data_IF_611510373130
#
_entry.id   IF_611510373130
#
_cell.length_a   1.000
_cell.length_b   1.000
_cell.length_c   1.000
_cell.angle_alpha   90.00
_cell.angle_beta   90.00
_cell.angle_gamma   90.00
#
_symmetry.space_group_name_H-M   'P 1'
#
loop_
_entity.id
_entity.type
_entity.pdbx_description
1 polymer ?
#
# COMPACT_ATOMS: atom_id res chain seq x y z
N UNK A 1 34.02 2.38 3.98
CA UNK A 1 35.61 1.78 3.97
C UNK A 1 36.28 2.78 3.93
N UNK A 2 37.66 2.67 4.89
CA UNK A 2 38.74 3.35 4.67
C UNK A 2 38.97 4.09 3.33
N UNK A 3 38.67 4.01 2.21
CA UNK A 3 39.00 4.27 1.21
C UNK A 3 37.38 5.32 0.16
N UNK A 4 36.32 5.66 1.33
CA UNK A 4 35.35 6.34 0.94
C UNK A 4 34.48 5.56 0.13
N UNK A 5 34.47 4.74 -0.08
CA UNK A 5 33.19 3.89 -0.51
C UNK A 5 32.39 3.68 0.21
N UNK A 6 30.80 4.09 -0.07
CA UNK A 6 29.64 3.46 0.57
C UNK A 6 29.79 1.92 0.80
N UNK A 7 29.74 1.57 2.48
CA UNK A 7 29.87 -0.07 2.55
C UNK A 7 28.40 -0.40 2.02
N UNK A 8 27.52 0.16 1.47
CA UNK A 8 26.10 -0.58 1.44
C UNK A 8 26.08 -0.65 -0.47
N UNK A 9 26.35 -2.04 -1.14
CA UNK A 9 25.17 -2.27 -2.28
C UNK A 9 24.07 -1.87 -2.12
N UNK A 10 24.07 -1.45 -2.66
CA UNK A 10 22.06 -1.25 -3.34
C UNK A 10 22.17 -1.83 -4.41
N UNK A 11 22.12 -3.03 -4.29
CA UNK A 11 22.07 -4.01 -5.96
C UNK A 11 20.61 -3.67 -5.91
N UNK A 12 19.50 -2.88 -7.40
CA UNK A 12 18.74 -3.46 -7.70
C UNK A 12 18.36 -4.84 -7.94
N UNK A 13 18.10 -5.67 -6.96
CA UNK A 13 17.76 -7.22 -6.83
C UNK A 13 16.62 -7.32 -7.76
N UNK A 14 16.15 -7.59 -9.23
CA UNK A 14 15.37 -7.80 -9.75
C UNK A 14 14.62 -9.77 -9.16
N UNK A 15 14.26 -9.50 -8.23
CA UNK A 15 13.91 -10.82 -7.92
C UNK A 15 13.62 -11.53 -9.09
N UNK A 16 13.84 -11.84 -9.77
CA UNK A 16 13.98 -13.22 -10.90
C UNK A 16 14.53 -14.68 -10.80
N UNK A 17 14.43 -15.81 -10.17
CA UNK A 17 12.84 -16.15 -9.92
C UNK A 17 12.35 -15.20 -8.52
N UNK A 18 11.23 -14.94 -8.43
CA UNK A 18 10.88 -14.30 -7.34
C UNK A 18 11.23 -15.03 -6.29
N UNK A 19 10.87 -14.73 -5.19
CA UNK A 19 10.57 -15.37 -3.99
C UNK A 19 9.74 -16.64 -3.40
N UNK A 20 10.09 -17.79 -2.90
CA UNK A 20 8.97 -18.48 -2.94
C UNK A 20 8.58 -18.24 -1.51
N UNK A 21 6.74 -18.41 -1.94
CA UNK A 21 5.97 -17.99 -0.77
C UNK A 21 4.75 -19.15 -0.43
N UNK A 22 5.21 -19.73 -1.60
CA UNK A 22 3.82 -21.11 -1.25
C UNK A 22 4.34 -21.97 -0.05
N UNK A 23 3.62 -22.33 0.89
CA UNK A 23 4.00 -23.13 2.47
C UNK A 23 5.01 -22.17 3.46
N UNK A 24 4.69 -20.98 3.31
CA UNK A 24 5.26 -20.32 4.55
C UNK A 24 3.23 -19.37 5.10
N UNK A 25 3.92 -18.54 5.86
CA UNK A 25 3.14 -17.76 6.29
C UNK A 25 1.94 -16.46 5.53
N UNK A 26 0.79 -16.59 5.39
CA UNK A 26 0.37 -15.80 4.34
C UNK A 26 0.57 -14.80 5.37
N UNK A 27 -0.01 -13.70 4.05
CA UNK A 27 0.18 -12.11 3.88
C UNK A 27 -0.52 -11.27 5.16
N UNK A 28 -1.45 -11.91 5.58
CA UNK A 28 -2.39 -11.24 6.56
C UNK A 28 -1.65 -12.01 7.95
N UNK A 29 -0.78 -12.35 7.59
CA UNK A 29 0.16 -12.89 9.13
C UNK A 29 1.78 -12.19 9.16
N UNK A 30 1.63 -12.02 7.80
CA UNK A 30 3.36 -11.03 8.05
C UNK A 30 3.32 -9.82 9.40
N UNK A 31 4.45 -9.53 10.06
CA UNK A 31 4.65 -8.51 11.16
C UNK A 31 4.79 -7.36 10.33
N UNK A 32 5.16 -6.21 11.11
CA UNK A 32 5.74 -5.48 10.84
C UNK A 32 7.11 -5.15 10.82
N UNK A 33 8.05 -4.77 9.89
CA UNK A 33 9.70 -5.12 10.12
C UNK A 33 9.56 -3.92 11.53
N UNK A 34 8.83 -3.25 12.18
CA UNK A 34 9.40 -2.77 13.56
C UNK A 34 9.23 -3.19 14.65
N UNK A 35 8.37 -4.39 14.56
CA UNK A 35 8.04 -5.50 15.82
C UNK A 35 9.15 -6.56 16.40
N UNK A 36 9.87 -6.06 17.60
CA UNK A 36 10.85 -6.66 17.59
C UNK A 36 10.51 -7.66 19.02
N UNK A 37 9.43 -7.95 19.31
CA UNK A 37 8.64 -8.90 20.28
C UNK A 37 9.01 -10.43 19.37
N UNK A 38 9.59 -11.47 20.37
CA UNK A 38 9.76 -12.58 20.12
C UNK A 38 8.66 -13.76 20.16
N UNK A 39 8.44 -14.24 19.19
CA UNK A 39 7.30 -15.34 18.79
C UNK A 39 8.58 -16.83 18.19
N UNK A 40 7.77 -17.85 18.66
CA UNK A 40 8.17 -19.50 18.42
C UNK A 40 7.60 -19.26 16.84
N UNK A 41 8.68 -19.70 15.91
CA UNK A 41 8.70 -20.15 14.22
C UNK A 41 7.84 -21.78 13.93
N UNK A 42 6.35 -21.40 13.54
CA UNK A 42 5.57 -22.42 12.99
C UNK A 42 6.24 -23.03 12.59
N UNK A 43 6.21 -24.52 12.55
CA UNK A 43 6.62 -25.77 11.88
C UNK A 43 6.26 -26.14 10.47
N UNK A 44 6.97 -26.52 9.75
CA UNK A 44 6.68 -27.22 8.65
C UNK A 44 7.06 -25.97 6.87
N UNK A 45 7.70 -25.10 7.78
CA UNK A 45 7.65 -23.77 6.52
C UNK A 45 8.93 -23.90 5.71
N UNK A 46 8.79 -23.99 4.77
CA UNK A 46 9.19 -24.52 3.53
C UNK A 46 8.64 -24.33 1.99
N UNK A 47 9.46 -23.92 1.11
CA UNK A 47 9.08 -23.77 -0.02
C UNK A 47 8.20 -25.19 -0.53
N UNK A 48 6.74 -25.02 -0.63
CA UNK A 48 6.08 -26.31 -0.86
C UNK A 48 5.77 -26.30 -2.40
N UNK A 49 6.59 -25.45 -3.14
CA UNK A 49 6.69 -25.75 -4.72
C UNK A 49 6.78 -27.23 -4.90
N UNK A 50 6.64 -27.46 -6.74
CA UNK A 50 7.29 -29.27 -7.30
C UNK A 50 9.09 -28.68 -7.42
N UNK A 51 9.42 -29.32 -7.22
CA UNK A 51 10.81 -30.13 -6.84
C UNK A 51 11.56 -29.00 -8.56
N UNK A 52 10.97 -29.52 -9.42
CA UNK A 52 11.29 -28.90 -10.45
C UNK A 52 11.58 -27.45 -11.10
N UNK A 53 10.09 -26.56 -10.11
CA UNK A 53 10.34 -25.21 -10.13
C UNK A 53 11.83 -24.11 -10.10
N UNK A 54 11.79 -23.46 -11.54
CA UNK A 54 12.56 -22.55 -10.73
C UNK A 54 12.96 -21.98 -9.65
N UNK A 55 11.44 -21.44 -8.57
CA UNK A 55 11.52 -20.61 -7.73
C UNK A 55 12.15 -21.77 -6.50
N UNK A 56 13.27 -21.05 -5.96
CA UNK A 56 14.00 -21.60 -4.82
C UNK A 56 14.67 -22.96 -4.96
N UNK A 57 14.96 -23.17 -6.17
CA UNK A 57 15.76 -24.02 -6.69
C UNK A 57 16.44 -24.83 -5.98
N UNK A 58 17.51 -24.25 -4.87
CA UNK A 58 18.45 -24.67 -4.11
C UNK A 58 17.55 -24.59 -2.30
N UNK A 59 16.47 -24.79 -2.06
CA UNK A 59 15.53 -24.27 -0.74
C UNK A 59 15.64 -26.41 -0.46
N UNK A 60 14.75 -25.91 0.87
CA UNK A 60 14.44 -27.53 1.73
C UNK A 60 14.18 -28.42 0.62
N UNK A 61 13.34 -28.67 -0.17
CA UNK A 61 12.35 -29.46 -0.73
C UNK A 61 13.70 -29.91 -1.53
N UNK A 62 14.22 -29.60 -2.18
CA UNK A 62 15.90 -30.36 -2.92
C UNK A 62 17.08 -30.95 -2.44
N UNK A 63 16.73 -30.78 -1.02
CA UNK A 63 18.22 -31.23 -0.53
C UNK A 63 17.96 -32.91 -0.64
N UNK A 64 19.33 -33.05 -1.40
CA UNK A 64 19.10 -34.64 -1.14
C UNK A 64 19.33 -35.40 0.43
N UNK A 65 18.56 -36.81 0.09
CA UNK A 65 18.13 -37.29 1.53
C UNK A 65 20.02 -38.28 1.67
N UNK A 66 20.15 -38.17 2.66
CA UNK A 66 21.21 -38.85 2.61
C UNK A 66 21.12 -40.07 2.71
N UNK A 67 20.05 -40.92 3.55
CA UNK A 67 20.17 -42.79 3.71
C UNK A 67 19.62 -43.24 1.54
N UNK A 68 19.08 -42.16 1.18
CA UNK A 68 18.34 -42.62 0.00
C UNK A 68 18.88 -42.00 -0.86
N UNK A 69 19.75 -42.82 -1.49
CA UNK A 69 20.19 -42.19 -2.96
C UNK A 69 18.96 -41.46 -4.43
N UNK A 70 19.08 -40.48 -4.82
CA UNK A 70 18.24 -39.91 -5.48
C UNK A 70 16.93 -39.15 -5.00
N UNK A 71 16.30 -39.92 -3.72
CA UNK A 71 15.06 -39.01 -3.47
C UNK A 71 15.81 -37.16 -2.72
N UNK A 72 14.95 -36.84 -3.14
CA UNK A 72 15.21 -35.19 -2.27
C UNK A 72 13.54 -35.03 -1.37
N UNK A 73 13.66 -34.23 -0.05
CA UNK A 73 12.75 -33.82 0.46
C UNK A 73 13.21 -32.65 1.44
N UNK A 74 11.82 -32.11 2.00
CA UNK A 74 12.05 -30.90 2.68
C UNK A 74 12.74 -31.44 3.98
N UNK A 75 12.15 -32.37 4.86
CA UNK A 75 12.03 -32.97 6.23
C UNK A 75 12.84 -34.16 6.26
N UNK A 76 13.09 -34.88 7.07
CA UNK A 76 13.85 -35.87 7.89
C UNK A 76 12.91 -37.18 7.59
N UNK A 77 11.44 -36.70 7.66
CA UNK A 77 10.66 -37.24 7.93
C UNK A 77 10.09 -38.11 6.33
N UNK A 78 10.15 -37.06 5.59
CA UNK A 78 9.89 -37.55 4.47
C UNK A 78 10.93 -37.95 3.61
N UNK A 79 12.12 -37.96 4.03
CA UNK A 79 13.33 -38.48 3.78
C UNK A 79 13.16 -40.01 4.10
N UNK A 80 12.61 -40.38 5.44
CA UNK A 80 12.74 -42.01 5.82
C UNK A 80 11.35 -42.65 5.64
N UNK A 81 10.32 -41.32 4.77
CA UNK A 81 9.17 -42.54 4.52
C UNK A 81 9.02 -42.61 2.96
N UNK A 82 8.48 -44.09 2.57
CA UNK A 82 8.89 -44.06 0.93
C UNK A 82 7.45 -43.56 0.00
N UNK A 83 6.86 -42.63 0.74
CA UNK A 83 5.94 -41.46 0.15
C UNK A 83 6.89 -40.79 -0.48
N UNK A 84 6.14 -39.91 -2.43
CA UNK A 84 6.91 -39.20 -2.70
C UNK A 84 6.59 -37.65 -1.94
N UNK A 85 7.39 -36.77 -2.52
CA UNK A 85 7.02 -35.75 -2.32
C UNK A 85 6.08 -34.66 -3.14
N UNK A 86 4.85 -34.07 -2.33
CA UNK A 86 3.47 -33.64 -2.57
C UNK A 86 3.90 -32.23 -2.37
N UNK A 87 3.76 -31.54 -3.46
CA UNK A 87 3.80 -30.07 -3.63
C UNK A 87 2.22 -29.17 -3.22
N UNK A 88 2.12 -28.77 -2.51
CA UNK A 88 1.00 -28.03 -2.07
C UNK A 88 0.47 -26.87 -3.26
N UNK A 89 1.39 -26.39 -4.08
CA UNK A 89 0.95 -25.94 -5.51
C UNK A 89 1.55 -26.04 -6.55
N UNK A 90 0.98 -26.23 -7.60
CA UNK A 90 1.91 -26.48 -9.17
C UNK A 90 2.77 -24.75 -9.24
N UNK A 91 2.59 -23.62 -8.61
CA UNK A 91 2.95 -22.66 -9.14
C UNK A 91 2.85 -21.70 -8.07
N UNK A 92 3.17 -20.43 -7.89
CA UNK A 92 3.02 -19.21 -7.08
C UNK A 92 2.29 -17.97 -8.02
N UNK A 93 1.18 -17.70 -7.39
CA UNK A 93 0.37 -16.63 -8.26
C UNK A 93 0.91 -15.43 -7.35
N UNK A 94 1.60 -14.43 -8.29
CA UNK A 94 1.39 -13.02 -7.56
C UNK A 94 1.10 -12.45 -6.85
N UNK A 95 -0.45 -12.25 -7.58
CA UNK A 95 -1.61 -11.35 -6.77
C UNK A 95 -3.22 -12.15 -6.80
N UNK A 96 -2.98 -13.40 -6.49
CA UNK A 96 -3.82 -14.36 -6.39
C UNK A 96 -3.74 -14.43 -4.86
N UNK A 97 -4.62 -15.14 -4.05
CA UNK A 97 -5.00 -15.91 -2.64
C UNK A 97 -4.10 -16.82 -3.20
N UNK A 98 -3.02 -16.84 -1.60
CA UNK A 98 -2.18 -17.80 -1.05
C UNK A 98 -3.38 -19.64 -0.77
N UNK A 99 -2.23 -20.18 -1.66
CA UNK A 99 -3.00 -21.50 -1.37
C UNK A 99 -2.83 -21.77 -0.18
N UNK A 100 -3.97 -22.39 0.23
CA UNK A 100 -4.08 -23.08 1.84
C UNK A 100 -3.43 -24.22 1.81
N UNK A 101 -2.70 -23.92 3.24
CA UNK A 101 -1.62 -24.77 4.08
C UNK A 101 -2.04 -25.81 4.92
N UNK A 102 -2.88 -26.63 4.54
CA UNK A 102 -2.93 -27.88 6.05
C UNK A 102 -2.21 -28.27 7.22
N UNK A 103 -1.13 -27.86 7.06
CA UNK A 103 0.06 -27.58 8.13
C UNK A 103 0.08 -26.55 9.12
N UNK A 104 -0.47 -25.55 8.31
CA UNK A 104 -0.22 -24.27 9.27
C UNK A 104 -1.71 -24.06 9.87
N UNK A 105 -2.67 -24.35 8.95
CA UNK A 105 -3.79 -24.44 9.74
C UNK A 105 -4.19 -25.46 11.30
N UNK A 106 -3.27 -26.77 10.93
CA UNK A 106 -3.49 -27.75 11.92
C UNK A 106 -2.66 -26.93 13.08
N UNK A 107 -1.70 -25.87 13.03
CA UNK A 107 -1.11 -25.05 14.09
C UNK A 107 -2.31 -23.88 14.34
N UNK A 108 -3.07 -24.07 14.29
CA UNK A 108 -3.64 -22.76 14.28
C UNK A 108 -3.84 -21.60 13.85
N UNK A 109 -3.13 -21.53 12.45
CA UNK A 109 -2.76 -20.36 11.85
C UNK A 109 -3.81 -20.07 10.83
N UNK A 110 -4.89 -19.06 11.02
CA UNK A 110 -5.95 -19.22 9.39
C UNK A 110 -5.37 -19.11 8.44
N UNK A 111 -6.22 -18.96 7.49
CA UNK A 111 -6.07 -18.83 5.75
C UNK A 111 -5.77 -17.34 5.82
N UNK A 112 -5.44 -17.05 4.33
CA UNK A 112 -5.07 -15.66 3.98
C UNK A 112 -6.47 -14.47 3.61
N UNK A 113 -6.83 -13.70 4.99
CA UNK A 113 -7.92 -13.08 4.81
C UNK A 113 -8.22 -12.65 3.98
N UNK A 114 -7.58 -12.10 2.54
CA UNK A 114 -7.61 -11.96 1.16
C UNK A 114 -8.82 -13.03 0.68
N UNK A 115 -8.63 -14.26 1.02
CA UNK A 115 -9.86 -14.86 0.29
C UNK A 115 -11.72 -14.83 1.08
N UNK A 116 -11.34 -14.08 2.37
CA UNK A 116 -12.50 -13.76 2.82
C UNK A 116 -12.92 -12.22 3.09
N UNK A 117 -11.89 -11.54 2.57
CA UNK A 117 -12.27 -10.25 1.97
C UNK A 117 -13.50 -9.91 1.80
N UNK A 118 -14.36 -10.81 0.61
CA UNK A 118 -16.42 -10.55 0.06
C UNK A 118 -16.66 -10.43 1.20
N UNK A 119 -16.67 -11.97 2.28
CA UNK A 119 -17.73 -12.06 3.01
C UNK A 119 -18.37 -10.79 4.00
N UNK A 120 -18.01 -10.39 4.10
CA UNK A 120 -18.02 -8.76 4.65
C UNK A 120 -18.78 -7.33 3.38
N UNK A 121 -18.77 -7.54 2.02
CA UNK A 121 -18.82 -6.75 1.42
C UNK A 121 -20.53 -6.17 1.66
N UNK A 122 -21.59 -7.07 2.02
CA UNK A 122 -22.81 -6.68 2.10
C UNK A 122 -22.92 -6.52 3.89
N UNK A 123 -23.21 -4.90 3.87
CA UNK A 123 -24.12 -4.88 5.30
C UNK A 123 -25.08 -5.63 5.81
N UNK A 124 -25.28 -5.16 6.92
CA UNK A 124 -26.27 -6.80 7.67
C UNK A 124 -27.42 -6.09 7.44
N UNK A 125 -28.64 -6.86 7.06
CA UNK A 125 -29.68 -6.58 6.08
C UNK A 125 -30.75 -5.95 6.84
N UNK A 126 -30.33 -5.81 8.25
CA UNK A 126 -31.28 -5.23 9.63
C UNK A 126 -30.46 -3.55 9.29
N UNK A 127 -29.52 -3.64 9.08
CA UNK A 127 -28.77 -2.02 9.14
C UNK A 127 -27.51 -2.19 9.99
N UNK A 128 -26.78 -0.85 10.23
CA UNK A 128 -26.18 -0.92 11.09
C UNK A 128 -26.81 -0.59 12.62
N UNK A 129 -26.95 -0.88 13.41
CA UNK A 129 -27.68 0.02 14.46
C UNK A 129 -26.95 0.95 14.66
N UNK A 130 -28.09 2.15 14.92
CA UNK A 130 -27.84 3.49 15.55
C UNK A 130 -26.91 3.84 16.73
N UNK A 131 -25.62 3.84 17.00
CA UNK A 131 -24.96 4.05 18.13
C UNK A 131 -26.38 4.98 19.19
N UNK A 132 -26.38 4.76 20.79
CA UNK A 132 -27.03 5.07 21.42
C UNK A 132 -26.65 6.81 21.10
N UNK A 133 -28.49 7.31 20.78
CA UNK A 133 -27.85 8.65 21.00
C UNK A 133 -27.94 9.17 21.95
N UNK A 134 -27.42 10.70 22.02
CA UNK A 134 -27.54 11.59 23.65
C UNK A 134 -28.76 11.55 24.00
N UNK A 135 -29.01 11.52 25.24
CA UNK A 135 -30.00 11.35 26.40
C UNK A 135 -31.13 12.74 25.61
N UNK A 136 -32.13 12.16 25.95
CA UNK A 136 -33.13 13.46 25.43
C UNK A 136 -33.09 14.87 26.06
N UNK A 137 -32.39 16.02 25.68
CA UNK A 137 -32.21 17.35 26.62
C UNK A 137 -33.30 17.35 27.09
N UNK A 138 -33.09 17.66 28.51
CA UNK A 138 -34.01 18.32 29.24
C UNK A 138 -35.18 19.32 28.92
N UNK A 139 -36.02 19.30 28.97
CA UNK A 139 -37.11 20.59 28.64
C UNK A 139 -36.55 22.06 28.91
N UNK A 140 -36.41 22.50 27.75
CA UNK A 140 -36.15 23.68 28.26
C UNK A 140 -36.50 24.96 29.03
N UNK A 141 -36.47 25.84 29.97
CA UNK A 141 -37.26 26.74 30.46
C UNK A 141 -38.45 27.66 29.59
N UNK A 142 -39.81 27.51 29.77
CA UNK A 142 -40.67 28.08 29.32
C UNK A 142 -40.66 29.81 28.52
N UNK A 143 -40.39 29.95 27.35
CA UNK A 143 -39.31 31.10 26.59
C UNK A 143 -40.66 32.18 27.17
N UNK A 144 -40.33 33.64 27.84
CA UNK A 144 -41.27 34.58 28.48
C UNK A 144 -41.88 34.65 26.96
N UNK A 145 -42.92 35.83 26.71
CA UNK A 145 -43.39 36.07 25.65
C UNK A 145 -42.81 37.10 24.92
N UNK A 146 -42.92 37.17 23.90
CA UNK A 146 -42.14 37.67 22.95
C UNK A 146 -42.85 39.47 22.78
N UNK A 147 -42.42 40.27 23.62
CA UNK A 147 -43.44 41.83 23.07
C UNK A 147 -43.18 42.20 21.75
N UNK A 148 -44.42 42.94 20.86
CA UNK A 148 -44.43 43.11 19.69
C UNK A 148 -43.36 44.18 19.17
N UNK A 149 -43.11 43.74 17.62
CA UNK A 149 -41.77 44.16 17.25
C UNK A 149 -42.36 45.95 16.88
N UNK A 150 -41.51 46.32 17.02
CA UNK A 150 -40.90 48.21 17.01
C UNK A 150 -40.28 48.25 15.68
N UNK A 151 -40.99 48.56 14.71
CA UNK A 151 -40.00 49.44 13.49
C UNK A 151 -38.91 48.30 12.48
N UNK A 152 -39.50 47.89 11.46
CA UNK A 152 -38.63 47.44 10.26
C UNK A 152 -38.15 49.12 9.77
N UNK A 153 -36.91 49.03 9.72
CA UNK A 153 -36.04 50.23 8.95
C UNK A 153 -35.64 49.52 7.32
N UNK A 154 -36.35 50.21 6.05
CA UNK A 154 -35.85 49.33 4.69
C UNK A 154 -34.17 49.11 4.70
N UNK A 155 -34.17 47.73 4.38
CA UNK A 155 -32.81 47.92 3.75
C UNK A 155 -32.98 48.24 2.19
N UNK A 156 -31.78 48.50 1.54
CA UNK A 156 -31.47 49.12 0.42
C UNK A 156 -31.83 47.51 -0.56
N UNK A 157 -32.61 47.72 -1.57
CA UNK A 157 -32.61 46.49 -2.68
C UNK A 157 -31.75 45.99 -3.19
N UNK A 158 -30.99 44.71 -3.04
CA UNK A 158 -30.11 44.15 -3.98
C UNK A 158 -28.83 43.53 -3.54
N UNK A 159 -28.36 42.88 -2.43
CA UNK A 159 -27.34 42.09 -2.74
C UNK A 159 -27.66 40.77 -1.78
N UNK A 160 -28.57 39.81 -2.75
CA UNK A 160 -28.47 38.19 -2.08
C UNK A 160 -27.03 37.71 -2.88
N UNK A 161 -26.54 36.85 -1.44
CA UNK A 161 -25.09 36.04 -1.94
C UNK A 161 -25.73 35.18 -2.99
N UNK A 162 -25.17 35.27 -3.72
CA UNK A 162 -24.71 34.87 -5.54
C UNK A 162 -24.27 33.27 -4.87
N UNK A 163 -24.93 32.21 -5.11
CA UNK A 163 -24.54 30.66 -5.53
C UNK A 163 -23.59 30.93 -6.76
N UNK A 164 -22.54 30.29 -6.73
CA UNK A 164 -21.39 29.94 -7.57
C UNK A 164 -22.07 29.29 -8.75
N UNK A 165 -21.86 30.68 -9.86
CA UNK A 165 -22.46 29.92 -11.32
C UNK A 165 -21.58 29.37 -12.31
N UNK A 166 -21.49 27.74 -11.78
CA UNK A 166 -20.63 26.95 -12.37
C UNK A 166 -21.98 25.97 -12.74
N UNK A 167 -21.02 25.58 -14.31
CA UNK A 167 -22.72 24.80 -15.11
C UNK A 167 -22.77 22.87 -14.10
N UNK A 168 -23.93 22.82 -13.80
CA UNK A 168 -24.40 21.60 -13.57
C UNK A 168 -24.52 20.46 -14.96
N UNK A 169 -23.19 19.55 -14.00
CA UNK A 169 -23.13 18.31 -15.32
C UNK A 169 -24.40 17.98 -15.30
N UNK A 170 -25.16 17.47 -16.63
CA UNK A 170 -26.67 17.10 -16.83
C UNK A 170 -26.31 15.26 -16.61
N UNK A 171 -27.08 14.75 -16.79
CA UNK A 171 -27.28 13.15 -16.64
C UNK A 171 -27.04 12.44 -17.32
N UNK A 172 -26.32 11.55 -16.77
CA UNK A 172 -25.42 10.46 -17.26
C UNK A 172 -26.01 9.29 -17.90
N UNK A 173 -25.94 8.84 -18.93
CA UNK A 173 -26.59 7.61 -19.79
C UNK A 173 -25.49 6.53 -19.18
N UNK A 174 -26.10 5.36 -18.83
CA UNK A 174 -25.48 4.31 -18.00
C UNK A 174 -24.62 3.85 -19.09
N UNK A 175 -22.98 3.24 -18.09
CA UNK A 175 -22.13 2.67 -18.70
C UNK A 175 -21.30 3.08 -19.29
N UNK A 176 -20.57 3.87 -18.80
CA UNK A 176 -19.07 4.39 -19.14
C UNK A 176 -17.79 5.11 -17.89
N UNK A 177 -16.90 4.69 -17.81
CA UNK A 177 -16.05 5.42 -16.71
C UNK A 177 -15.96 6.87 -16.62
N UNK A 178 -16.11 7.53 -15.87
CA UNK A 178 -15.78 9.03 -15.75
C UNK A 178 -14.54 8.97 -15.87
N UNK A 179 -13.61 9.49 -16.69
CA UNK A 179 -12.09 10.07 -16.60
C UNK A 179 -11.60 10.81 -15.53
N UNK A 180 -10.52 10.48 -14.51
CA UNK A 180 -10.03 11.11 -13.84
C UNK A 180 -9.08 11.87 -14.23
N UNK A 181 -9.03 12.92 -13.91
CA UNK A 181 -8.24 14.04 -14.35
C UNK A 181 -7.09 14.07 -13.35
N UNK A 182 -5.84 14.00 -13.71
CA UNK A 182 -4.77 14.28 -12.50
C UNK A 182 -4.73 15.82 -11.64
N UNK A 183 -4.52 15.99 -10.49
CA UNK A 183 -4.67 17.25 -9.85
C UNK A 183 -4.13 18.39 -10.51
N UNK A 184 -3.24 18.19 -11.45
CA UNK A 184 -2.49 19.56 -11.97
C UNK A 184 -3.34 19.86 -13.63
N UNK A 185 -4.53 19.02 -13.98
CA UNK A 185 -5.78 19.44 -14.91
C UNK A 185 -6.11 20.54 -14.98
N UNK A 186 -6.01 21.43 -15.96
CA UNK A 186 -6.71 22.86 -15.51
C UNK A 186 -7.24 22.87 -17.21
N UNK A 187 -8.58 23.00 -17.44
CA UNK A 187 -8.95 23.25 -18.62
C UNK A 187 -8.94 24.46 -20.19
N UNK A 188 -7.68 24.60 -19.47
CA UNK A 188 -6.98 25.76 -20.43
C UNK A 188 -5.83 25.05 -21.31
N UNK A 189 -6.80 24.76 -22.53
CA UNK A 189 -6.11 23.88 -23.56
C UNK A 189 -4.87 24.31 -24.43
N UNK A 190 -4.12 25.42 -23.59
CA UNK A 190 -3.26 26.08 -24.17
C UNK A 190 -1.65 26.29 -23.48
N UNK A 191 -1.56 25.62 -22.12
CA UNK A 191 -0.42 25.59 -21.52
C UNK A 191 0.06 23.98 -21.31
N UNK A 192 1.05 23.40 -22.06
CA UNK A 192 1.35 22.40 -21.96
C UNK A 192 2.20 22.20 -20.42
N UNK A 193 1.86 21.30 -19.52
CA UNK A 193 2.59 21.32 -18.29
C UNK A 193 4.32 21.89 -18.62
N UNK A 194 4.78 22.64 -18.00
CA UNK A 194 6.29 22.65 -17.90
C UNK A 194 6.94 21.91 -17.67
N UNK A 195 7.70 20.98 -18.42
CA UNK A 195 8.53 19.70 -18.04
C UNK A 195 9.85 20.55 -18.06
N UNK A 196 10.55 20.50 -16.93
CA UNK A 196 11.94 21.22 -16.59
C UNK A 196 12.45 19.81 -16.56
N UNK A 197 13.46 19.42 -17.56
CA UNK A 197 14.55 18.44 -17.46
C UNK A 197 15.66 19.27 -17.43
N UNK A 198 16.79 18.80 -16.41
CA UNK A 198 18.09 19.26 -15.93
C UNK A 198 19.10 18.47 -16.77
N UNK A 199 19.73 18.84 -17.15
CA UNK A 199 21.08 17.70 -17.34
C UNK A 199 22.15 17.77 -16.12
N UNK A 200 21.84 16.29 -15.66
CA UNK A 200 22.87 16.18 -14.48
C UNK A 200 24.37 15.62 -15.44
N UNK A 201 25.25 15.91 -14.68
CA UNK A 201 26.54 15.09 -14.64
C UNK A 201 26.93 14.80 -13.78
N UNK A 202 26.71 12.90 -13.76
CA UNK A 202 27.32 12.46 -12.69
C UNK A 202 29.08 11.95 -12.39
N UNK A 203 30.06 12.33 -13.33
CA UNK A 203 31.28 12.44 -13.10
C UNK A 203 31.27 13.83 -12.04
N UNK A 204 30.77 14.58 -11.97
CA UNK A 204 31.27 15.82 -10.74
C UNK A 204 29.90 16.19 -10.20
N UNK A 205 28.88 15.78 -10.42
CA UNK A 205 27.38 16.39 -9.71
C UNK A 205 26.94 17.58 -9.99
N UNK A 206 27.47 17.93 -10.91
CA UNK A 206 26.63 19.26 -11.52
C UNK A 206 25.60 19.25 -12.51
N UNK A 207 24.50 20.39 -11.97
CA UNK A 207 23.37 20.22 -12.93
C UNK A 207 22.88 21.78 -13.36
N UNK A 208 22.89 22.02 -14.70
CA UNK A 208 22.56 22.72 -15.52
C UNK A 208 20.74 23.61 -15.19
N UNK A 209 20.41 24.70 -14.28
CA UNK A 209 19.20 24.85 -14.37
C UNK A 209 18.49 25.14 -15.47
N UNK A 210 17.74 25.73 -15.38
CA UNK A 210 16.42 26.42 -16.28
C UNK A 210 17.28 28.10 -16.72
N UNK A 211 17.52 28.91 -15.60
CA UNK A 211 18.58 30.00 -16.08
C UNK A 211 19.65 29.53 -16.99
N UNK A 212 20.20 29.04 -17.48
CA UNK A 212 21.46 28.27 -18.19
C UNK A 212 22.44 28.54 -17.21
N UNK A 213 22.74 28.57 -15.64
CA UNK A 213 23.51 28.12 -14.89
C UNK A 213 23.83 26.78 -14.54
N UNK A 214 25.40 26.90 -14.61
CA UNK A 214 25.56 25.62 -13.68
C UNK A 214 25.50 25.11 -12.29
N UNK A 215 25.24 24.80 -11.80
CA UNK A 215 25.14 24.28 -10.03
C UNK A 215 25.91 23.19 -9.92
N UNK A 216 26.24 23.25 -9.00
CA UNK A 216 26.93 21.89 -7.84
C UNK A 216 26.37 21.35 -7.04
N UNK A 217 25.76 20.54 -6.17
CA UNK A 217 25.44 20.36 -4.99
C UNK A 217 26.49 18.96 -4.22
N UNK A 218 27.26 19.96 -4.02
CA UNK A 218 28.36 19.24 -3.31
C UNK A 218 28.43 18.55 -1.93
N UNK A 219 27.33 18.47 -1.20
CA UNK A 219 26.66 17.63 0.11
C UNK A 219 25.30 18.14 -0.14
N UNK A 220 24.28 16.85 0.10
CA UNK A 220 22.85 17.36 0.65
C UNK A 220 22.76 17.62 1.85
N UNK A 221 23.82 17.23 2.73
CA UNK A 221 23.93 17.19 4.20
C UNK A 221 24.62 18.65 4.70
N UNK A 222 25.06 20.03 3.99
CA UNK A 222 25.44 20.87 4.43
C UNK A 222 25.55 22.26 3.74
N UNK A 223 24.28 22.64 4.71
CA UNK A 223 24.34 23.89 3.86
C UNK A 223 22.51 24.21 4.46
N UNK A 224 22.87 24.35 6.12
CA UNK A 224 21.22 24.65 6.69
C UNK A 224 19.91 23.73 6.30
N UNK A 225 19.84 23.06 7.33
CA UNK A 225 18.48 22.12 7.47
C UNK A 225 17.64 23.02 7.05
N UNK A 226 16.54 23.32 6.05
CA UNK A 226 15.34 23.71 5.69
C UNK A 226 14.77 23.99 7.04
N UNK A 227 14.44 24.93 7.47
CA UNK A 227 13.61 25.22 8.66
C UNK A 227 11.99 25.65 8.18
N UNK A 228 11.67 25.14 7.26
CA UNK A 228 10.12 25.16 6.68
C UNK A 228 10.40 24.35 5.25
N UNK A 229 8.64 23.64 5.51
CA UNK A 229 9.20 22.66 4.54
C UNK A 229 8.90 23.37 2.84
N UNK A 230 8.56 24.57 2.80
CA UNK A 230 8.38 25.74 1.63
C UNK A 230 9.97 25.72 0.81
N UNK A 231 10.98 25.65 2.06
CA UNK A 231 12.37 25.91 1.82
C UNK A 231 12.84 24.37 0.83
N UNK A 232 12.40 23.59 0.78
CA UNK A 232 12.63 22.54 -0.21
C UNK A 232 11.66 22.58 -1.72
N UNK A 233 11.27 23.46 -1.41
CA UNK A 233 10.17 23.59 -3.63
C UNK A 233 11.44 24.24 -4.06
N UNK A 234 11.60 24.39 -5.59
CA UNK A 234 12.53 24.82 -6.25
C UNK A 234 11.74 25.81 -6.54
N UNK A 235 12.16 27.15 -6.56
CA UNK A 235 11.89 28.38 -7.17
C UNK A 235 12.11 28.45 -8.50
#
# INVERSE_FOLDING_TARGET
>A
NPTGLPLGEFATMFGDPPPCTVGFLPPSQWRSPADLSDIDTPDGLYCKLPQDSPISVRGARNIPCMDKPGKRAPTVEICKSDMPYEPLAMRQHATGPYPLDPSLISQGIPPDDRVTLNDNIYGPLDGTPRPPGPPPAAPGPAQAPVAPAAGQLPLPEGVAPQAPTGPLPGPVPDGGAVPAAPSAYGANATGKPPVAVAYYDPQNGRYLTPDGRYQQQTSVAAGGAAKTWKDLLPT
#
